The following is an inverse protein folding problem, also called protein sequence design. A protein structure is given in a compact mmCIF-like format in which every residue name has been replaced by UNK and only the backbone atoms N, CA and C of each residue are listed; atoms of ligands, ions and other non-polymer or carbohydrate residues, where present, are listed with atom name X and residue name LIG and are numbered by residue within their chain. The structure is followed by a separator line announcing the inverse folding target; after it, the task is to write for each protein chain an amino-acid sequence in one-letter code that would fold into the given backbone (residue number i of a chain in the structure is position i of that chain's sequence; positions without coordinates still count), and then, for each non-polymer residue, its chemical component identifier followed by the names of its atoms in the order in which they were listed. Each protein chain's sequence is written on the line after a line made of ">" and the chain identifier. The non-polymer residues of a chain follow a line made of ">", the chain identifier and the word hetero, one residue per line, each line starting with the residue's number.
data_IF_531576420327
#
_entry.id   IF_531576420327
#
_cell.length_a   1.000
_cell.length_b   1.000
_cell.length_c   1.000
_cell.angle_alpha   90.00
_cell.angle_beta   90.00
_cell.angle_gamma   90.00
#
_symmetry.space_group_name_H-M   'P 1'
#
loop_
_entity.id
_entity.type
_entity.pdbx_description
1 polymer ?
#
# COMPACT_ATOMS: atom_id res chain seq x y z
N UNK A 1 8.15 -3.99 -28.01
CA UNK A 1 7.78 -3.01 -27.84
C UNK A 1 8.49 -2.07 -27.28
N UNK A 2 8.57 -0.90 -28.30
CA UNK A 2 9.73 -0.11 -27.40
C UNK A 2 8.63 1.28 -26.62
N UNK A 3 8.59 0.56 -25.22
CA UNK A 3 7.64 1.39 -24.35
C UNK A 3 8.73 2.79 -24.05
N UNK A 4 8.40 3.72 -23.65
CA UNK A 4 9.42 4.69 -22.82
C UNK A 4 9.93 4.56 -21.77
N UNK A 5 11.13 5.39 -21.28
CA UNK A 5 10.94 4.91 -19.83
C UNK A 5 10.12 6.08 -19.48
N UNK A 6 9.20 5.61 -17.99
CA UNK A 6 8.38 6.24 -17.27
C UNK A 6 9.32 7.57 -16.62
N UNK A 7 10.51 7.07 -16.76
CA UNK A 7 11.72 8.65 -15.90
C UNK A 7 12.77 8.12 -15.79
N UNK A 8 13.44 9.05 -15.95
CA UNK A 8 15.31 8.83 -16.32
C UNK A 8 16.08 8.42 -15.16
N UNK A 9 16.99 7.19 -15.62
CA UNK A 9 17.68 6.24 -14.84
C UNK A 9 18.21 7.52 -13.09
N UNK A 10 17.78 7.06 -11.77
CA UNK A 10 18.37 7.45 -10.83
C UNK A 10 17.66 8.53 -10.52
N UNK A 11 16.78 9.14 -11.31
CA UNK A 11 15.68 10.39 -10.73
C UNK A 11 14.64 10.13 -10.02
N UNK A 12 14.15 9.17 -9.99
CA UNK A 12 12.64 8.12 -9.00
C UNK A 12 12.81 6.92 -9.24
N UNK A 13 12.42 6.76 -7.80
CA UNK A 13 12.54 4.96 -7.87
C UNK A 13 11.24 4.43 -8.11
N UNK A 14 11.01 3.42 -8.20
CA UNK A 14 9.71 2.53 -8.95
C UNK A 14 10.20 1.28 -8.62
N UNK A 15 9.37 0.01 -8.09
CA UNK A 15 9.81 -1.12 -8.22
C UNK A 15 9.17 -1.99 -9.82
N UNK A 16 10.11 -2.36 -10.25
CA UNK A 16 10.33 -3.38 -11.49
C UNK A 16 10.66 -4.48 -11.34
N UNK A 17 9.77 -5.34 -11.59
CA UNK A 17 9.64 -6.61 -11.74
C UNK A 17 10.64 -7.32 -13.40
N UNK A 18 10.30 -6.25 -14.49
CA UNK A 18 11.02 -6.63 -15.44
C UNK A 18 12.60 -6.40 -15.36
N UNK A 19 12.82 -5.36 -14.59
CA UNK A 19 14.43 -5.23 -14.08
C UNK A 19 14.61 -6.39 -13.29
N UNK A 20 14.13 -7.00 -12.67
CA UNK A 20 14.60 -8.82 -11.81
C UNK A 20 14.84 -9.94 -13.46
N UNK A 21 13.61 -9.66 -14.02
CA UNK A 21 13.99 -10.50 -15.38
C UNK A 21 15.09 -10.64 -15.97
N UNK A 22 15.46 -9.09 -16.13
CA UNK A 22 16.82 -8.96 -17.39
C UNK A 22 17.92 -9.50 -16.22
N UNK A 23 17.87 -8.81 -15.06
CA UNK A 23 19.16 -9.88 -14.27
C UNK A 23 19.21 -10.85 -14.05
N UNK A 24 17.89 -11.61 -14.22
CA UNK A 24 17.88 -13.47 -14.81
C UNK A 24 18.94 -13.39 -16.16
N UNK A 25 18.37 -12.75 -16.49
CA UNK A 25 18.76 -13.20 -18.01
C UNK A 25 20.35 -12.92 -18.25
N UNK A 26 20.66 -11.60 -17.58
CA UNK A 26 22.31 -10.82 -16.89
C UNK A 26 22.95 -12.50 -16.36
N UNK A 27 22.34 -12.60 -15.52
CA UNK A 27 22.97 -13.99 -14.75
C UNK A 27 23.13 -15.51 -16.12
N UNK A 28 22.30 -15.80 -16.96
CA UNK A 28 22.25 -16.91 -17.51
C UNK A 28 23.07 -16.80 -18.64
N UNK A 29 23.28 -15.04 -18.96
CA UNK A 29 24.54 -14.95 -20.18
C UNK A 29 26.05 -15.04 -19.87
N UNK A 30 25.97 -14.73 -18.36
CA UNK A 30 27.35 -14.38 -18.20
C UNK A 30 27.84 -15.59 -17.52
N UNK A 31 27.16 -16.67 -16.57
CA UNK A 31 27.40 -17.86 -16.47
C UNK A 31 27.16 -19.47 -17.54
N UNK A 32 26.63 -18.91 -18.55
CA UNK A 32 26.05 -20.20 -19.92
C UNK A 32 25.14 -20.93 -18.99
N UNK A 33 24.47 -20.71 -17.90
CA UNK A 33 23.33 -22.03 -17.11
C UNK A 33 22.16 -21.21 -17.52
N UNK A 34 21.03 -22.06 -17.46
CA UNK A 34 20.01 -21.78 -17.39
C UNK A 34 19.48 -21.41 -15.74
N UNK A 35 18.92 -20.09 -15.73
CA UNK A 35 18.52 -19.67 -14.34
C UNK A 35 18.55 -20.64 -12.81
N UNK A 36 17.30 -21.62 -14.07
CA UNK A 36 16.99 -22.49 -12.69
C UNK A 36 18.07 -23.38 -11.84
N UNK A 37 18.70 -24.33 -13.12
CA UNK A 37 20.23 -24.42 -13.06
C UNK A 37 21.17 -23.73 -12.26
N UNK A 38 21.46 -22.45 -12.30
CA UNK A 38 22.34 -21.58 -11.42
C UNK A 38 21.82 -21.65 -10.17
N UNK A 39 20.55 -21.36 -10.12
CA UNK A 39 19.95 -21.65 -8.54
C UNK A 39 20.06 -22.80 -7.64
N UNK A 40 20.00 -24.19 -8.42
CA UNK A 40 20.12 -25.41 -7.95
C UNK A 40 21.69 -25.22 -7.37
N UNK A 41 22.44 -25.31 -8.12
CA UNK A 41 24.11 -25.51 -8.40
C UNK A 41 24.69 -24.49 -7.39
N UNK A 42 24.06 -22.91 -7.34
CA UNK A 42 25.31 -22.24 -6.72
C UNK A 42 24.28 -21.33 -5.28
N UNK A 43 22.92 -22.22 -5.11
CA UNK A 43 22.52 -21.65 -3.84
C UNK A 43 21.70 -22.85 -3.07
N UNK A 44 20.67 -23.52 -3.95
CA UNK A 44 20.26 -24.15 -3.09
C UNK A 44 20.87 -25.55 -2.78
N UNK A 45 21.76 -26.50 -3.49
CA UNK A 45 22.25 -27.64 -3.37
C UNK A 45 23.35 -26.99 -2.21
N UNK A 46 24.49 -26.59 -2.81
CA UNK A 46 25.61 -25.68 -1.65
C UNK A 46 24.90 -25.49 -0.15
N UNK A 47 23.72 -24.78 -0.04
CA UNK A 47 23.33 -24.60 1.26
C UNK A 47 22.44 -25.52 2.13
N UNK A 48 22.09 -26.91 1.41
CA UNK A 48 21.09 -28.28 2.01
C UNK A 48 19.77 -27.66 1.69
N UNK A 49 19.44 -26.90 1.12
CA UNK A 49 18.12 -26.09 0.73
C UNK A 49 17.53 -27.36 0.10
N UNK A 50 17.00 -28.35 0.30
CA UNK A 50 15.97 -29.33 -0.26
C UNK A 50 14.69 -29.49 -0.38
N UNK A 51 14.49 -28.56 0.24
CA UNK A 51 12.75 -27.86 -0.04
C UNK A 51 12.77 -26.86 -1.22
N UNK A 52 13.92 -26.18 -2.03
CA UNK A 52 14.25 -25.58 -2.28
C UNK A 52 13.98 -25.30 -4.27
N UNK A 53 13.02 -25.21 -5.00
CA UNK A 53 12.53 -25.35 -6.26
C UNK A 53 12.87 -23.92 -6.94
N UNK A 54 13.45 -23.92 -8.14
CA UNK A 54 12.91 -23.34 -9.33
C UNK A 54 11.60 -23.63 -9.84
N UNK A 55 10.36 -22.85 -9.85
CA UNK A 55 8.89 -23.02 -10.26
C UNK A 55 8.42 -24.04 -11.51
N UNK A 56 8.04 -25.01 -11.20
CA UNK A 56 7.65 -25.66 -12.34
C UNK A 56 6.07 -26.64 -11.78
N UNK A 57 5.00 -26.40 -12.73
CA UNK A 57 4.39 -27.46 -12.50
C UNK A 57 4.20 -28.79 -13.16
N UNK A 58 5.29 -29.42 -13.64
CA UNK A 58 5.37 -30.72 -13.96
C UNK A 58 5.98 -31.27 -13.23
N UNK A 59 7.08 -30.55 -12.33
CA UNK A 59 7.90 -31.26 -11.08
C UNK A 59 6.70 -31.97 -10.27
N UNK A 60 6.81 -33.03 -9.63
CA UNK A 60 6.21 -34.02 -8.26
C UNK A 60 7.04 -33.45 -7.27
N UNK A 61 6.49 -32.78 -6.47
CA UNK A 61 7.02 -32.25 -5.26
C UNK A 61 6.41 -32.56 -3.96
N UNK A 62 6.86 -33.43 -3.20
CA UNK A 62 6.39 -33.95 -2.07
C UNK A 62 5.83 -32.71 -1.00
N UNK A 63 4.63 -32.93 -0.45
CA UNK A 63 3.62 -31.96 0.35
C UNK A 63 3.42 -30.30 -0.30
N UNK A 64 4.02 -29.99 -1.35
CA UNK A 64 3.45 -29.14 -2.40
C UNK A 64 1.89 -28.48 -2.30
N UNK A 65 1.88 -27.77 -1.66
CA UNK A 65 0.94 -26.74 -1.50
C UNK A 65 0.08 -26.15 -2.32
N UNK A 66 -1.29 -26.01 -3.06
CA UNK A 66 -2.06 -25.33 -3.87
C UNK A 66 -2.53 -23.77 -3.15
N UNK A 67 -2.62 -22.67 -4.06
CA UNK A 67 -2.55 -21.71 -3.79
C UNK A 67 -3.94 -21.24 -3.73
N UNK A 68 -4.72 -20.07 -3.01
CA UNK A 68 -6.29 -19.97 -2.44
C UNK A 68 -6.46 -18.21 -2.98
N UNK A 69 -7.71 -18.24 -4.03
CA UNK A 69 -7.97 -16.78 -3.88
C UNK A 69 -9.33 -16.62 -3.60
N UNK A 70 -9.89 -15.66 -2.93
CA UNK A 70 -11.28 -15.86 -2.57
C UNK A 70 -12.65 -15.72 -3.19
N UNK A 71 -13.74 -16.52 -3.23
CA UNK A 71 -14.57 -16.17 -3.61
C UNK A 71 -15.85 -15.83 -2.64
N UNK A 72 -17.31 -15.38 -3.86
CA UNK A 72 -18.08 -15.45 -2.89
C UNK A 72 -18.15 -16.26 -1.74
N UNK A 73 -18.39 -17.55 -2.13
CA UNK A 73 -18.39 -18.43 -1.13
C UNK A 73 -17.43 -19.28 -0.29
N UNK A 74 -16.33 -18.20 0.20
CA UNK A 74 -15.28 -19.07 0.79
C UNK A 74 -14.12 -18.79 0.02
N UNK A 75 -13.37 -19.63 -0.12
CA UNK A 75 -11.90 -20.14 -1.45
C UNK A 75 -12.30 -20.61 -2.68
N UNK A 76 -11.36 -20.35 -3.22
CA UNK A 76 -11.29 -20.85 -4.82
C UNK A 76 -9.71 -21.35 -4.84
N UNK A 77 -9.71 -22.58 -6.06
CA UNK A 77 -8.26 -22.53 -6.28
C UNK A 77 -7.93 -21.18 -7.25
N UNK A 78 -6.59 -20.49 -7.05
CA UNK A 78 -6.09 -19.62 -7.58
C UNK A 78 -6.16 -19.92 -9.26
N UNK A 79 -6.10 -18.64 -9.97
CA UNK A 79 -6.07 -19.01 -11.31
C UNK A 79 -4.57 -19.06 -11.66
N UNK A 80 -4.58 -19.94 -12.60
CA UNK A 80 -3.12 -20.32 -12.97
C UNK A 80 -1.93 -19.02 -13.10
N UNK A 81 -0.53 -19.36 -13.21
CA UNK A 81 -0.36 -18.64 -13.63
C UNK A 81 1.39 -19.44 -13.98
N UNK A 82 1.80 -19.68 -14.96
CA UNK A 82 3.17 -20.20 -15.34
C UNK A 82 3.95 -19.89 -14.71
N UNK A 83 5.12 -20.11 -14.22
CA UNK A 83 6.01 -20.02 -13.41
C UNK A 83 7.44 -19.09 -14.60
N UNK A 84 6.99 -19.27 -15.78
CA UNK A 84 7.98 -18.64 -16.33
C UNK A 84 7.58 -16.96 -16.86
N UNK A 85 6.66 -17.02 -16.14
CA UNK A 85 6.28 -15.37 -16.31
C UNK A 85 7.12 -14.48 -15.56
N UNK A 86 6.95 -14.52 -14.22
CA UNK A 86 7.87 -14.47 -13.00
C UNK A 86 9.31 -14.55 -13.59
N UNK A 87 9.24 -15.85 -13.94
CA UNK A 87 10.60 -16.00 -13.75
C UNK A 87 11.81 -15.68 -12.53
N UNK A 88 12.78 -14.88 -13.11
CA UNK A 88 13.89 -14.41 -12.08
C UNK A 88 13.32 -13.71 -10.96
N UNK A 89 12.21 -12.76 -11.35
CA UNK A 89 11.56 -11.90 -10.45
C UNK A 89 10.57 -12.35 -9.36
N UNK A 90 10.31 -13.69 -9.11
CA UNK A 90 9.06 -14.63 -8.06
C UNK A 90 8.67 -16.23 -8.33
N UNK A 91 9.91 -16.48 -9.10
CA UNK A 91 9.20 -18.03 -9.61
C UNK A 91 10.33 -18.86 -8.20
N UNK A 92 10.68 -18.68 -7.34
CA UNK A 92 10.89 -19.68 -6.40
C UNK A 92 10.20 -19.94 -5.81
N UNK A 93 10.36 -21.44 -5.26
CA UNK A 93 9.04 -22.50 -4.11
C UNK A 93 10.25 -22.67 -3.13
N UNK A 94 9.85 -22.54 -2.01
CA UNK A 94 10.36 -22.70 -0.95
C UNK A 94 9.30 -23.15 0.53
N UNK A 95 10.25 -23.69 1.83
CA UNK A 95 9.81 -23.50 3.44
C UNK A 95 10.11 -22.55 3.85
N UNK A 96 9.81 -21.75 5.07
CA UNK A 96 10.17 -21.09 6.23
C UNK A 96 11.29 -22.01 6.37
N UNK A 97 11.76 -23.36 6.44
CA UNK A 97 12.80 -24.04 7.43
C UNK A 97 13.92 -23.60 6.19
N UNK A 98 13.72 -23.85 5.15
CA UNK A 98 14.84 -23.75 4.01
C UNK A 98 14.84 -22.15 3.49
N UNK A 99 14.32 -21.18 3.99
CA UNK A 99 14.40 -20.23 3.95
C UNK A 99 15.37 -19.44 5.37
N UNK A 100 15.15 -19.94 6.11
CA UNK A 100 15.90 -19.55 7.56
C UNK A 100 17.41 -20.14 7.04
N UNK A 101 18.01 -21.71 6.56
CA UNK A 101 18.50 -21.80 6.04
C UNK A 101 20.13 -20.89 4.94
N UNK A 102 18.47 -20.04 3.99
CA UNK A 102 19.59 -19.63 3.36
C UNK A 102 19.62 -17.75 3.75
N UNK A 103 18.87 -17.60 4.82
CA UNK A 103 18.83 -16.03 5.90
C UNK A 103 20.53 -16.48 6.40
N UNK A 104 20.79 -17.61 7.05
CA UNK A 104 22.04 -17.82 7.91
C UNK A 104 23.08 -17.65 6.70
N UNK A 105 22.82 -18.50 5.31
CA UNK A 105 23.71 -18.31 4.91
C UNK A 105 24.59 -16.60 4.29
N UNK A 106 23.35 -16.17 4.45
CA UNK A 106 23.27 -14.48 3.89
C UNK A 106 24.15 -13.68 4.55
N UNK A 107 23.63 -13.80 5.56
CA UNK A 107 24.52 -12.84 7.18
C UNK A 107 26.08 -13.80 7.58
N UNK A 108 25.95 -14.97 6.99
CA UNK A 108 27.34 -15.63 7.01
C UNK A 108 28.66 -15.17 5.83
N UNK A 109 28.20 -14.70 4.81
CA UNK A 109 28.35 -14.22 3.44
C UNK A 109 29.17 -15.21 2.72
N UNK A 110 28.33 -16.27 2.46
CA UNK A 110 28.52 -17.79 2.27
C UNK A 110 27.85 -17.57 0.59
N UNK A 111 27.52 -17.20 0.22
CA UNK A 111 26.81 -16.57 -1.30
C UNK A 111 27.53 -15.65 -1.64
N UNK A 112 27.55 -14.28 -0.63
CA UNK A 112 28.48 -13.30 -2.03
C UNK A 112 28.93 -12.41 -0.71
N UNK A 113 30.46 -12.15 -1.11
CA UNK A 113 30.95 -11.48 -0.09
C UNK A 113 30.89 -10.31 0.89
N UNK A 114 31.32 -9.59 1.68
CA UNK A 114 31.15 -8.77 2.41
C UNK A 114 30.61 -7.56 2.05
N UNK A 115 31.19 -7.09 0.91
CA UNK A 115 31.60 -5.86 0.37
C UNK A 115 30.15 -5.85 -0.54
N UNK A 116 29.69 -7.20 -1.50
CA UNK A 116 28.34 -6.59 -2.27
C UNK A 116 26.95 -7.24 -1.48
N UNK A 117 27.03 -7.45 0.16
CA UNK A 117 26.50 -8.00 0.87
C UNK A 117 25.75 -6.23 1.70
N UNK A 118 26.99 -5.56 1.83
CA UNK A 118 26.81 -4.51 2.54
C UNK A 118 25.81 -3.56 1.60
N UNK A 119 26.46 -3.66 0.03
CA UNK A 119 25.82 -3.01 -0.79
C UNK A 119 24.08 -3.18 -1.57
N UNK A 120 24.18 -4.62 -1.11
CA UNK A 120 22.99 -5.19 -1.16
C UNK A 120 21.93 -4.32 0.05
N UNK A 121 22.47 -4.56 1.68
CA UNK A 121 21.62 -4.09 2.41
C UNK A 121 22.19 -2.46 2.77
N UNK A 122 22.35 -1.57 1.99
CA UNK A 122 22.73 -0.31 1.88
C UNK A 122 20.81 0.42 0.77
N UNK A 123 20.24 1.42 1.68
CA UNK A 123 19.45 2.08 0.96
C UNK A 123 19.70 3.33 0.35
N UNK A 124 19.76 3.07 -0.94
CA UNK A 124 20.28 3.71 -2.46
C UNK A 124 19.36 5.24 -2.42
N UNK A 125 20.09 5.82 -3.33
CA UNK A 125 19.34 7.22 -2.85
C UNK A 125 18.97 7.83 -4.69
N UNK A 126 18.10 8.54 -4.72
CA UNK A 126 17.81 8.71 -6.42
C UNK A 126 18.77 10.13 -5.76
N UNK A 127 18.93 11.11 -7.75
CA UNK A 127 20.16 11.92 -7.75
C UNK A 127 19.70 13.28 -7.08
N UNK A 128 18.56 13.54 -6.42
CA UNK A 128 18.33 14.35 -5.29
C UNK A 128 18.16 14.43 -3.95
N UNK A 129 19.07 13.39 -4.32
CA UNK A 129 19.04 12.85 -2.63
C UNK A 129 18.34 12.13 -1.87
N UNK A 130 16.62 11.31 -2.32
CA UNK A 130 16.18 10.94 -1.86
C UNK A 130 16.50 9.61 -1.10
N UNK A 131 16.16 9.43 -0.42
CA UNK A 131 16.44 7.43 -0.32
C UNK A 131 14.96 6.79 -0.64
N UNK A 132 15.56 5.72 -1.22
CA UNK A 132 14.32 5.12 -1.90
C UNK A 132 13.57 3.94 -0.93
N UNK A 133 14.43 3.81 0.22
CA UNK A 133 14.03 2.32 1.17
C UNK A 133 14.53 1.20 0.26
N UNK A 134 15.17 1.70 -0.10
CA UNK A 134 15.15 0.30 -1.28
C UNK A 134 17.10 -0.15 -1.50
N UNK A 135 17.28 -1.92 -1.49
CA UNK A 135 18.72 -2.26 -1.56
C UNK A 135 18.86 -2.97 -3.05
N UNK A 136 19.29 -4.08 -3.07
CA UNK A 136 19.32 -5.19 -4.00
C UNK A 136 18.80 -6.18 -3.71
N UNK A 137 17.08 -5.70 -3.88
CA UNK A 137 16.49 -6.86 -3.63
C UNK A 137 16.12 -7.02 -2.26
N UNK A 138 15.88 -5.87 -1.57
CA UNK A 138 15.71 -5.67 -0.26
C UNK A 138 15.08 -4.39 0.09
N UNK A 139 13.83 -4.17 1.04
CA UNK A 139 12.97 -3.31 1.43
C UNK A 139 13.42 -2.97 2.93
N UNK A 140 14.04 -1.24 3.14
CA UNK A 140 14.56 -1.13 4.67
C UNK A 140 13.33 -0.36 5.39
N UNK A 141 12.78 -1.22 6.45
CA UNK A 141 11.72 -0.78 6.78
C UNK A 141 11.60 -0.66 8.91
N UNK A 142 10.90 -0.75 9.67
CA UNK A 142 10.69 -0.18 11.17
C UNK A 142 10.69 -0.79 11.37
N UNK A 143 10.52 -1.80 12.85
CA UNK A 143 9.83 -2.14 13.76
C UNK A 143 9.94 -1.51 15.30
N UNK A 144 8.93 -0.32 15.40
CA UNK A 144 8.99 0.20 16.98
C UNK A 144 10.29 0.54 17.00
N UNK A 145 11.55 1.37 16.54
CA UNK A 145 12.75 1.30 16.54
C UNK A 145 13.71 0.65 16.06
N UNK A 146 13.60 -0.67 15.61
CA UNK A 146 14.84 -1.50 14.80
C UNK A 146 14.34 -1.28 13.36
N UNK A 147 15.69 -1.18 13.29
CA UNK A 147 15.46 -1.02 11.57
C UNK A 147 15.47 -2.59 11.05
N UNK A 148 15.03 -2.77 9.96
CA UNK A 148 14.64 -4.13 9.61
C UNK A 148 15.47 -4.40 7.73
N UNK A 149 15.75 -5.61 7.74
CA UNK A 149 15.89 -5.70 6.09
C UNK A 149 14.36 -6.73 5.93
N UNK A 150 13.93 -6.47 4.75
CA UNK A 150 12.97 -7.55 4.77
C UNK A 150 12.71 -7.65 3.13
N UNK A 151 11.74 -8.14 2.50
CA UNK A 151 10.99 -8.38 1.55
C UNK A 151 9.56 -9.22 1.75
N UNK A 152 8.64 -8.69 0.64
CA UNK A 152 7.43 -9.34 0.37
C UNK A 152 7.37 -9.99 -1.27
N UNK A 153 6.48 -11.45 -0.64
CA UNK A 153 6.06 -12.27 -2.14
C UNK A 153 4.46 -12.20 -2.11
N UNK A 154 4.20 -11.73 -3.36
CA UNK A 154 2.84 -11.90 -3.71
C UNK A 154 2.74 -12.46 -5.35
N UNK A 155 1.90 -13.64 -5.49
CA UNK A 155 1.67 -14.33 -6.90
C UNK A 155 -0.02 -14.80 -6.66
N UNK A 156 -0.57 -15.36 -7.53
CA UNK A 156 -1.94 -15.73 -7.50
C UNK A 156 -1.56 -17.14 -6.08
N UNK A 157 -2.66 -16.76 -5.49
CA UNK A 157 -2.91 -17.76 -3.84
C UNK A 157 -1.88 -17.49 -3.36
N UNK A 158 -0.69 -16.95 -3.33
CA UNK A 158 0.35 -17.20 -2.22
C UNK A 158 0.78 -15.72 -1.85
N UNK A 159 0.97 -15.40 -0.42
CA UNK A 159 1.84 -14.38 -0.37
C UNK A 159 2.94 -14.59 1.14
N UNK A 160 3.93 -14.30 0.47
CA UNK A 160 5.17 -14.39 1.93
C UNK A 160 5.72 -12.69 2.35
N UNK A 161 6.32 -13.36 3.59
CA UNK A 161 7.08 -12.08 4.08
C UNK A 161 7.97 -12.29 4.75
N UNK A 162 9.22 -11.82 4.57
CA UNK A 162 10.77 -12.16 5.09
C UNK A 162 11.09 -10.84 5.88
N UNK A 163 11.58 -11.13 7.60
CA UNK A 163 11.97 -10.18 7.55
C UNK A 163 13.27 -9.92 9.08
N UNK A 164 13.83 -9.72 8.71
CA UNK A 164 15.10 -9.83 9.18
C UNK A 164 15.97 -8.38 10.24
N UNK A 165 15.92 -8.43 11.55
CA UNK A 165 16.04 -7.51 12.49
C UNK A 165 17.38 -7.67 13.07
N UNK A 166 18.34 -6.85 11.89
CA UNK A 166 20.12 -7.21 11.93
C UNK A 166 20.72 -6.76 13.46
N UNK A 167 19.44 -5.70 14.70
CA UNK A 167 20.46 -5.31 15.71
C UNK A 167 20.02 -6.71 16.90
N UNK A 168 18.82 -6.76 16.39
CA UNK A 168 18.23 -8.58 17.70
C UNK A 168 18.65 -9.61 17.27
N UNK A 169 19.25 -9.55 15.86
CA UNK A 169 19.84 -11.00 15.34
C UNK A 169 18.59 -12.04 15.27
N UNK A 170 17.41 -11.52 14.58
CA UNK A 170 15.68 -12.14 14.89
C UNK A 170 15.68 -12.17 13.11
N UNK A 171 15.04 -13.52 13.01
CA UNK A 171 14.77 -13.33 11.49
C UNK A 171 12.90 -14.66 11.50
N UNK A 172 12.56 -13.55 10.61
CA UNK A 172 10.90 -14.16 10.78
C UNK A 172 10.69 -14.49 9.27
N UNK A 173 10.01 -15.71 9.06
CA UNK A 173 9.55 -15.78 7.87
C UNK A 173 8.05 -16.16 7.78
N UNK A 174 7.45 -15.61 6.66
CA UNK A 174 5.64 -16.10 6.63
C UNK A 174 5.34 -16.41 6.05
N UNK A 175 4.95 -17.62 5.72
CA UNK A 175 3.80 -18.11 4.38
C UNK A 175 2.63 -18.16 4.36
N UNK A 176 1.79 -17.60 3.56
CA UNK A 176 0.76 -18.46 3.02
C UNK A 176 0.33 -18.42 1.94
N UNK A 177 -0.84 -19.62 1.71
CA UNK A 177 -1.29 -19.73 0.65
C UNK A 177 -2.82 -19.44 0.38
N UNK A 178 -3.05 -17.90 0.67
CA UNK A 178 -4.04 -17.33 0.16
C UNK A 178 -3.63 -15.94 -0.15
N UNK A 179 -4.17 -15.42 -1.11
CA UNK A 179 -4.26 -13.76 -0.99
C UNK A 179 -4.47 -12.99 -0.01
N UNK A 180 -4.19 -11.88 0.24
CA UNK A 180 -4.05 -10.97 1.13
C UNK A 180 -2.98 -10.38 2.11
N UNK A 181 -3.31 -9.18 2.77
CA UNK A 181 -2.12 -8.36 3.20
C UNK A 181 -1.74 -8.76 4.70
N UNK A 182 -1.90 -10.08 5.37
CA UNK A 182 -2.02 -10.44 6.30
C UNK A 182 -0.89 -11.11 6.28
N UNK A 183 0.34 -11.63 5.52
CA UNK A 183 1.65 -12.39 5.81
C UNK A 183 2.55 -11.41 6.37
N UNK A 184 2.28 -10.20 5.47
CA UNK A 184 3.37 -8.85 6.23
C UNK A 184 2.98 -8.03 7.65
N UNK A 185 1.40 -7.90 8.24
CA UNK A 185 1.23 -7.75 9.66
C UNK A 185 1.45 -9.04 11.02
N UNK A 186 1.35 -10.25 10.12
CA UNK A 186 1.88 -11.39 11.10
C UNK A 186 2.91 -11.91 11.26
N UNK A 187 3.72 -11.35 10.35
CA UNK A 187 5.48 -11.59 10.44
C UNK A 187 5.72 -10.51 11.43
N UNK A 188 5.40 -9.04 11.11
CA UNK A 188 6.36 -7.76 11.68
C UNK A 188 5.15 -8.09 13.09
N UNK A 189 4.57 -8.73 13.57
CA UNK A 189 4.42 -8.56 14.85
C UNK A 189 4.59 -9.88 15.61
N UNK A 190 4.88 -10.84 14.51
CA UNK A 190 6.04 -12.32 15.23
C UNK A 190 7.59 -11.42 15.73
N UNK A 191 8.12 -11.05 14.48
CA UNK A 191 9.27 -9.67 14.64
C UNK A 191 9.23 -8.83 15.75
N UNK A 192 8.40 -8.32 15.99
CA UNK A 192 8.46 -7.22 17.35
C UNK A 192 7.91 -7.94 18.13
N UNK A 193 7.32 -9.06 18.48
CA UNK A 193 7.15 -10.03 19.69
C UNK A 193 8.64 -10.73 20.20
N UNK A 194 8.91 -11.01 19.44
CA UNK A 194 10.71 -11.91 19.72
C UNK A 194 11.38 -10.65 19.64
N UNK A 195 11.44 -9.59 19.56
CA UNK A 195 12.31 -8.47 19.81
C UNK A 195 11.92 -7.67 20.84
N UNK A 196 11.00 -8.07 21.60
CA UNK A 196 10.42 -7.60 23.20
C UNK A 196 9.46 -6.26 22.92
N UNK A 197 9.27 -6.10 21.68
CA UNK A 197 8.28 -5.23 21.34
C UNK A 197 6.90 -5.64 20.87
N UNK A 198 6.01 -6.06 21.41
CA UNK A 198 4.88 -6.18 20.80
C UNK A 198 3.75 -5.58 20.50
N UNK A 199 3.14 -5.76 19.78
CA UNK A 199 2.36 -4.45 19.08
C UNK A 199 1.01 -5.02 19.96
N UNK A 200 0.90 -4.96 21.19
CA UNK A 200 -0.07 -4.95 22.20
C UNK A 200 -0.31 -3.81 22.75
N UNK A 201 -1.85 -3.87 22.56
CA UNK A 201 -2.91 -2.53 22.93
C UNK A 201 -3.75 -2.19 24.13
N UNK A 202 -3.49 -1.95 24.80
CA UNK A 202 -5.17 -2.11 26.01
C UNK A 202 -6.06 -0.70 26.01
N UNK A 203 -6.90 -0.76 25.17
CA UNK A 203 -7.39 0.28 24.42
C UNK A 203 -7.99 1.25 25.77
N UNK A 204 -8.13 2.11 26.14
CA UNK A 204 -8.60 2.84 26.69
C UNK A 204 -10.47 3.59 26.19
N UNK A 205 -11.26 4.17 26.91
CA UNK A 205 -12.54 5.15 27.00
C UNK A 205 -12.02 6.26 27.25
N UNK A 206 -11.69 7.25 26.29
CA UNK A 206 -11.88 8.63 26.47
C UNK A 206 -13.18 9.47 26.80
N UNK A 207 -13.13 10.42 27.42
CA UNK A 207 -14.69 11.56 27.38
C UNK A 207 -14.92 11.64 26.33
N UNK A 208 -16.51 12.00 25.88
CA UNK A 208 -16.42 12.88 24.41
C UNK A 208 -16.25 14.44 24.90
N UNK A 209 -16.25 15.13 25.44
CA UNK A 209 -15.13 16.65 25.83
C UNK A 209 -14.00 16.04 25.68
N UNK A 210 -12.80 14.79 25.85
CA UNK A 210 -11.28 14.72 25.50
C UNK A 210 -11.04 14.49 24.07
N UNK A 211 -12.01 13.55 23.66
CA UNK A 211 -11.59 13.12 22.29
C UNK A 211 -11.73 14.54 21.46
N UNK A 212 -13.25 15.31 21.67
CA UNK A 212 -13.08 16.51 20.48
C UNK A 212 -11.90 17.61 20.82
N UNK A 213 -11.07 17.25 21.64
CA UNK A 213 -9.68 18.53 21.26
C UNK A 213 -8.70 17.63 20.73
N UNK A 214 -8.43 16.64 20.04
CA UNK A 214 -7.77 16.08 19.20
C UNK A 214 -8.80 16.07 17.40
N UNK A 215 -9.81 16.66 17.63
CA UNK A 215 -10.46 16.84 16.12
C UNK A 215 -9.73 18.50 15.49
N UNK A 216 -9.62 18.48 13.93
CA UNK A 216 -8.37 19.11 13.31
C UNK A 216 -8.16 18.86 11.90
N UNK A 217 -7.62 19.91 11.20
CA UNK A 217 -6.75 19.55 10.35
C UNK A 217 -5.31 19.93 10.59
N UNK A 218 -4.55 18.50 10.55
CA UNK A 218 -3.11 18.58 10.33
C UNK A 218 -2.14 18.63 9.13
N UNK A 219 -1.09 19.08 8.94
CA UNK A 219 -0.19 19.46 7.93
C UNK A 219 1.16 18.77 8.08
N UNK A 220 1.74 18.40 7.24
CA UNK A 220 3.44 18.05 7.44
C UNK A 220 3.85 19.01 6.41
N UNK A 221 5.27 18.75 6.62
CA UNK A 221 6.39 19.77 5.87
C UNK A 221 6.28 19.95 4.36
N UNK A 222 5.22 18.67 4.00
CA UNK A 222 5.60 18.50 2.48
C UNK A 222 4.28 19.08 2.10
N UNK A 223 3.37 19.65 3.11
CA UNK A 223 2.22 20.24 2.75
C UNK A 223 0.92 19.18 2.99
N UNK A 224 1.31 17.79 2.85
CA UNK A 224 0.20 16.78 3.16
C UNK A 224 -0.88 17.03 4.17
N UNK A 225 -2.17 16.85 4.25
CA UNK A 225 -3.23 17.10 5.30
C UNK A 225 -3.35 15.79 5.75
N UNK A 226 -4.21 15.73 7.25
CA UNK A 226 -4.78 14.69 7.58
C UNK A 226 -5.59 15.04 8.14
N UNK A 227 -6.83 14.83 8.54
CA UNK A 227 -8.19 15.43 8.79
C UNK A 227 -8.36 14.50 9.88
N UNK A 228 -8.64 14.73 11.28
CA UNK A 228 -9.17 13.67 12.45
C UNK A 228 -10.19 14.36 12.63
N UNK A 229 -11.34 13.70 12.64
CA UNK A 229 -12.87 13.97 12.78
C UNK A 229 -13.44 13.09 14.13
N UNK A 230 -14.62 13.07 14.18
CA UNK A 230 -15.36 11.94 14.88
C UNK A 230 -16.23 11.44 13.75
N UNK A 231 -16.20 10.01 14.33
CA UNK A 231 -17.61 9.43 13.21
C UNK A 231 -17.91 8.40 14.69
N UNK A 232 -19.36 8.06 14.41
CA UNK A 232 -20.02 7.54 15.93
C UNK A 232 -19.74 7.28 16.85
N UNK A 233 -18.83 8.42 17.28
CA UNK A 233 -18.55 8.63 18.64
C UNK A 233 -16.99 8.23 19.11
N UNK A 234 -16.13 7.75 17.99
CA UNK A 234 -14.79 7.52 17.94
C UNK A 234 -14.01 8.47 16.56
N UNK A 235 -12.77 8.58 17.03
CA UNK A 235 -11.99 9.31 15.79
C UNK A 235 -11.73 8.62 14.90
N UNK A 236 -11.73 9.69 13.69
CA UNK A 236 -11.24 8.47 12.30
C UNK A 236 -10.46 9.61 11.78
N UNK A 237 -9.57 9.15 11.41
CA UNK A 237 -8.73 9.73 10.67
C UNK A 237 -8.61 9.60 9.25
N UNK A 238 -8.41 10.72 8.37
CA UNK A 238 -8.69 10.72 7.13
C UNK A 238 -7.16 11.27 6.57
N UNK A 239 -6.70 10.92 5.52
CA UNK A 239 -5.29 11.64 4.59
C UNK A 239 -6.03 11.91 2.98
N UNK A 240 -6.29 12.92 2.40
CA UNK A 240 -6.28 13.00 1.01
C UNK A 240 -6.06 12.48 0.15
N UNK A 241 -6.97 12.10 -0.42
CA UNK A 241 -6.76 10.89 -1.65
C UNK A 241 -6.28 9.22 -0.72
N UNK A 242 -6.94 8.86 0.30
CA UNK A 242 -6.47 7.57 1.47
C UNK A 242 -7.79 6.99 2.23
N UNK A 243 -7.66 6.10 2.42
CA UNK A 243 -8.89 5.41 3.31
C UNK A 243 -8.88 5.98 4.66
N UNK A 244 -10.17 6.12 5.05
CA UNK A 244 -10.66 6.09 6.11
C UNK A 244 -10.13 4.99 7.59
N UNK A 245 -9.83 5.17 8.94
CA UNK A 245 -9.07 4.43 9.67
C UNK A 245 -10.18 4.64 11.08
N UNK A 246 -10.24 4.22 11.54
CA UNK A 246 -10.91 4.61 13.19
C UNK A 246 -9.49 4.68 13.75
N UNK A 247 -9.72 5.49 14.84
CA UNK A 247 -8.35 5.71 15.60
C UNK A 247 -8.87 5.07 17.28
N UNK A 248 -8.04 4.36 18.27
CA UNK A 248 -8.66 3.64 19.25
C UNK A 248 -7.33 4.43 20.06
N UNK A 249 -7.77 4.67 21.47
CA UNK A 249 -6.93 5.55 22.08
C UNK A 249 -6.13 4.45 23.71
N UNK A 250 -5.02 3.83 23.72
CA UNK A 250 -4.47 3.21 24.33
C UNK A 250 -3.35 3.75 25.47
N UNK A 251 -4.21 5.09 25.43
CA UNK A 251 -3.31 6.14 26.40
C UNK A 251 -3.74 7.74 25.81
N UNK A 252 -3.58 8.68 26.95
CA UNK A 252 -4.11 9.62 27.37
C UNK A 252 -4.33 10.23 25.86
N UNK A 253 -2.91 10.69 25.19
CA UNK A 253 -2.88 11.26 24.15
C UNK A 253 -1.72 10.24 22.70
N UNK A 254 -2.24 8.93 22.72
CA UNK A 254 -1.55 8.28 21.91
C UNK A 254 -2.66 6.69 21.43
N UNK A 255 -2.89 6.64 20.23
CA UNK A 255 -4.12 6.20 19.28
C UNK A 255 -3.33 5.30 18.38
N UNK A 256 -4.26 4.14 18.18
CA UNK A 256 -3.14 3.28 17.40
C UNK A 256 -4.45 2.82 16.13
N UNK A 257 -4.23 2.96 14.94
CA UNK A 257 -4.86 2.79 13.88
C UNK A 257 -5.26 1.17 13.67
N UNK A 258 -6.58 0.90 13.77
CA UNK A 258 -7.64 -0.07 13.51
C UNK A 258 -7.23 -0.74 12.47
N UNK A 259 -6.90 -2.02 12.59
CA UNK A 259 -6.62 -2.91 11.61
C UNK A 259 -5.00 -2.63 11.03
N UNK A 260 -4.35 -1.63 11.45
CA UNK A 260 -2.67 -0.98 10.62
C UNK A 260 -1.83 -1.46 11.99
N UNK A 261 -0.45 -0.79 11.63
CA UNK A 261 0.87 -1.13 12.66
C UNK A 261 1.28 0.06 12.93
N UNK A 262 0.09 1.56 12.59
CA UNK A 262 0.33 2.47 13.16
C UNK A 262 0.06 2.95 14.22
N UNK A 263 0.63 4.08 14.47
CA UNK A 263 0.12 4.95 15.75
C UNK A 263 0.40 5.97 15.90
N UNK A 264 -0.68 7.56 16.38
CA UNK A 264 -0.57 8.34 16.55
C UNK A 264 0.07 8.77 18.20
N UNK A 265 0.47 10.02 18.32
CA UNK A 265 0.87 10.43 19.47
C UNK A 265 0.89 12.10 19.57
N UNK A 266 -0.31 12.65 20.09
CA UNK A 266 -0.70 13.77 19.91
C UNK A 266 0.17 14.65 20.91
N UNK A 267 0.95 16.12 20.79
CA UNK A 267 1.68 16.88 21.42
C UNK A 267 0.55 17.63 21.86
N UNK A 268 0.99 18.08 23.22
CA UNK A 268 0.35 19.76 23.73
C UNK A 268 1.48 20.57 24.00
N UNK A 269 1.33 21.72 23.99
CA UNK A 269 1.75 22.71 24.33
C UNK A 269 1.78 22.81 26.56
N UNK A 270 2.37 24.13 26.60
CA UNK A 270 2.38 23.78 28.34
C UNK A 270 0.73 24.38 28.35
N UNK A 271 -0.01 24.87 27.50
CA UNK A 271 -1.46 25.24 28.26
C UNK A 271 -2.29 24.08 27.75
N UNK A 272 -1.32 22.79 28.04
CA UNK A 272 -2.42 21.89 27.20
C UNK A 272 -3.11 21.41 26.09
N UNK A 273 -3.16 22.50 24.95
CA UNK A 273 -3.70 22.45 23.58
C UNK A 273 -3.27 21.85 23.13
N UNK A 274 -4.01 20.66 22.15
CA UNK A 274 -2.97 19.99 21.19
C UNK A 274 -2.65 21.09 19.87
N UNK A 275 -1.42 20.72 19.69
CA UNK A 275 -0.72 21.41 18.64
C UNK A 275 0.40 20.64 17.62
N UNK A 276 -0.53 19.72 17.39
CA UNK A 276 -0.09 18.63 16.50
C UNK A 276 0.16 17.12 16.92
N UNK A 277 0.78 16.01 16.00
CA UNK A 277 1.06 15.03 16.90
C UNK A 277 2.01 14.40 15.54
N UNK A 278 2.75 13.44 16.32
CA UNK A 278 3.78 11.93 15.71
C UNK A 278 3.07 11.41 14.92
N UNK A 279 3.15 11.16 13.81
CA UNK A 279 3.02 9.78 13.19
C UNK A 279 4.10 8.71 13.49
N UNK A 280 4.01 7.49 13.90
CA UNK A 280 5.35 6.33 13.35
C UNK A 280 4.09 5.25 12.75
N UNK A 281 5.09 4.68 11.33
CA UNK A 281 4.35 3.44 10.48
C UNK A 281 5.72 2.50 10.70
N UNK A 282 5.80 1.73 9.54
CA UNK A 282 7.00 1.12 9.39
C UNK A 282 7.99 1.63 8.64
N UNK A 283 7.44 2.71 7.34
CA UNK A 283 8.24 3.81 7.06
C UNK A 283 8.67 4.30 8.54
N UNK A 284 10.16 4.70 8.51
CA UNK A 284 10.94 5.53 9.11
C UNK A 284 9.57 6.99 9.76
N UNK A 285 9.66 7.55 10.62
CA UNK A 285 8.50 8.10 11.38
C UNK A 285 8.11 9.01 10.30
N UNK A 286 6.42 9.22 9.71
CA UNK A 286 6.54 10.55 8.93
C UNK A 286 6.19 12.03 9.47
N UNK A 287 7.30 12.01 10.60
CA UNK A 287 7.40 13.42 10.85
C UNK A 287 6.56 13.74 11.94
N UNK A 288 6.68 15.21 11.76
CA UNK A 288 5.58 15.89 12.75
C UNK A 288 4.88 16.62 11.94
N UNK A 289 3.59 16.10 12.09
CA UNK A 289 1.83 17.02 12.14
C UNK A 289 1.73 17.95 12.45
N UNK A 290 1.76 19.48 12.03
CA UNK A 290 1.56 20.07 12.92
C UNK A 290 -0.20 20.94 12.67
N UNK A 291 -0.79 20.84 13.87
CA UNK A 291 -2.32 21.14 13.79
C UNK A 291 -2.47 22.55 13.14
N UNK A 292 -3.20 23.12 12.43
CA UNK A 292 -3.41 24.02 11.46
C UNK A 292 -4.60 24.86 11.63
N UNK A 293 -5.29 25.79 11.68
CA UNK A 293 -6.60 27.04 11.53
C UNK A 293 -7.43 26.40 11.08
N UNK A 294 -7.15 25.41 10.03
CA UNK A 294 -7.99 25.34 9.43
C UNK A 294 -9.57 24.53 9.87
N UNK A 295 -10.52 24.66 9.05
CA UNK A 295 -11.74 24.21 9.82
C UNK A 295 -12.35 22.76 8.92
N UNK A 296 -12.04 21.54 10.13
CA UNK A 296 -12.41 20.22 9.83
C UNK A 296 -13.94 20.34 8.40
N UNK A 297 -13.23 19.85 7.31
CA UNK A 297 -14.52 19.76 6.72
C UNK A 297 -15.86 19.24 6.65
N UNK A 298 -17.14 19.51 7.23
CA UNK A 298 -18.20 18.96 7.70
C UNK A 298 -18.51 17.90 6.76
N UNK A 299 -18.64 16.86 7.86
CA UNK A 299 -19.18 15.25 6.93
C UNK A 299 -20.09 15.50 5.86
N UNK A 300 -19.37 15.37 4.93
CA UNK A 300 -20.53 15.48 3.47
C UNK A 300 -21.86 14.35 4.02
N UNK A 301 -23.47 14.45 4.05
CA UNK A 301 -24.40 14.41 4.23
C UNK A 301 -24.34 13.25 2.88
N UNK A 302 -24.54 12.00 3.14
CA UNK A 302 -24.65 10.86 1.90
C UNK A 302 -26.34 11.04 1.97
N UNK A 303 -27.14 11.44 0.46
CA UNK A 303 -28.40 11.06 0.64
C UNK A 303 -29.02 10.12 -0.90
N UNK A 304 -30.03 9.98 -0.69
CA UNK A 304 -30.11 8.36 -1.69
C UNK A 304 -30.52 9.36 -2.90
N UNK A 305 -30.41 9.33 -4.16
CA UNK A 305 -31.30 10.08 -5.62
C UNK A 305 -31.76 8.84 -6.38
N UNK A 306 -32.99 8.69 -7.11
CA UNK A 306 -33.78 7.75 -7.51
C UNK A 306 -33.03 7.69 -8.98
N UNK A 307 -32.85 6.39 -9.40
CA UNK A 307 -32.32 5.83 -10.03
C UNK A 307 -32.59 6.17 -11.96
N UNK A 308 -33.56 6.74 -11.99
CA UNK A 308 -33.74 7.94 -12.98
C UNK A 308 -33.56 9.33 -12.76
N UNK A 309 -32.75 9.59 -12.19
CA UNK A 309 -32.74 10.89 -11.84
C UNK A 309 -31.01 10.56 -12.31
N UNK A 310 -30.13 9.58 -11.49
CA UNK A 310 -29.06 9.13 -11.76
C UNK A 310 -28.79 8.77 -13.52
N UNK A 311 -29.70 8.26 -13.73
CA UNK A 311 -29.76 7.75 -15.40
C UNK A 311 -29.26 9.13 -16.35
N UNK A 312 -30.40 10.30 -16.25
CA UNK A 312 -29.89 11.79 -16.48
C UNK A 312 -28.76 11.95 -17.07
N UNK A 313 -27.25 11.74 -15.95
CA UNK A 313 -26.25 11.85 -15.39
C UNK A 313 -25.24 11.13 -16.43
N UNK A 314 -25.61 10.46 -16.70
CA UNK A 314 -25.03 9.63 -18.03
C UNK A 314 -24.39 10.06 -19.32
N UNK A 315 -23.15 9.86 -19.55
CA UNK A 315 -22.69 10.40 -20.63
C UNK A 315 -21.40 10.18 -20.56
N UNK A 316 -20.59 11.27 -21.29
CA UNK A 316 -18.65 11.71 -21.74
C UNK A 316 -19.02 13.36 -21.57
N UNK A 317 -18.09 13.67 -20.36
CA UNK A 317 -18.00 14.95 -20.08
C UNK A 317 -16.02 15.13 -20.59
N UNK A 318 -16.10 16.08 -21.14
CA UNK A 318 -14.75 16.55 -21.79
C UNK A 318 -14.19 17.65 -20.79
N UNK A 319 -13.08 17.14 -20.05
CA UNK A 319 -12.47 18.05 -19.06
C UNK A 319 -11.52 19.19 -20.08
N UNK A 320 -10.23 18.21 -20.91
CA UNK A 320 -9.13 18.70 -21.42
C UNK A 320 -9.60 17.46 -22.69
N UNK A 321 -9.03 18.33 -23.73
CA UNK A 321 -8.13 17.70 -24.65
C UNK A 321 -7.54 16.75 -24.67
N UNK A 322 -8.54 15.14 -25.26
CA UNK A 322 -7.73 13.79 -25.06
C UNK A 322 -8.21 12.92 -23.34
N UNK A 323 -8.39 14.26 -22.79
CA UNK A 323 -9.70 13.73 -21.24
C UNK A 323 -10.34 13.83 -20.85
N UNK A 324 -11.00 12.47 -20.93
CA UNK A 324 -12.69 12.56 -20.45
C UNK A 324 -13.36 11.96 -19.05
N UNK A 325 -14.05 12.54 -18.99
CA UNK A 325 -15.06 11.95 -17.80
C UNK A 325 -16.10 10.96 -17.65
N UNK A 326 -16.34 9.83 -18.52
CA UNK A 326 -17.31 9.21 -18.10
C UNK A 326 -18.15 8.97 -17.01
N UNK A 327 -19.46 9.08 -17.14
CA UNK A 327 -20.17 9.18 -15.97
C UNK A 327 -21.49 7.74 -17.32
N UNK A 328 -21.22 6.83 -15.26
CA UNK A 328 -22.07 5.53 -15.64
C UNK A 328 -22.93 5.22 -14.32
N UNK A 329 -24.21 4.35 -14.84
CA UNK A 329 -25.18 3.85 -13.39
C UNK A 329 -25.36 2.55 -13.68
N UNK A 330 -24.77 1.96 -12.26
CA UNK A 330 -24.81 0.49 -12.37
C UNK A 330 -26.01 0.21 -10.51
N UNK A 331 -26.87 -0.49 -10.87
CA UNK A 331 -27.38 -1.13 -9.64
C UNK A 331 -27.25 0.01 -8.40
N UNK A 332 -28.34 1.34 -8.79
CA UNK A 332 -28.50 2.56 -8.19
C UNK A 332 -27.50 3.51 -7.27
N UNK A 333 -25.86 3.09 -7.86
CA UNK A 333 -25.54 3.86 -8.13
C UNK A 333 -24.78 4.33 -8.98
N UNK A 334 -23.72 5.79 -8.96
CA UNK A 334 -23.26 6.37 -10.24
C UNK A 334 -21.77 6.69 -9.69
N UNK A 335 -21.08 6.31 -11.01
CA UNK A 335 -19.67 6.13 -10.93
C UNK A 335 -19.00 7.21 -12.26
N UNK A 336 -17.94 7.65 -11.80
CA UNK A 336 -16.76 8.02 -12.81
C UNK A 336 -15.62 7.54 -13.01
N UNK A 337 -15.25 7.68 -14.33
CA UNK A 337 -13.83 7.09 -14.81
C UNK A 337 -13.32 7.70 -15.82
N UNK A 338 -11.94 8.19 -15.08
CA UNK A 338 -11.16 9.53 -16.14
C UNK A 338 -10.53 8.13 -17.04
N UNK A 339 -9.90 8.74 -18.62
CA UNK A 339 -9.27 8.46 -19.59
C UNK A 339 -7.84 7.77 -18.83
N UNK A 340 -8.08 6.42 -18.98
CA UNK A 340 -6.77 5.65 -18.39
C UNK A 340 -6.99 5.53 -17.07
N UNK A 341 -7.92 5.40 -16.31
CA UNK A 341 -7.83 5.43 -14.66
C UNK A 341 -8.93 4.70 -14.67
N UNK A 342 -9.15 4.08 -12.87
CA UNK A 342 -10.01 3.03 -12.57
C UNK A 342 -11.42 3.63 -12.61
N UNK A 343 -12.62 2.69 -12.24
CA UNK A 343 -13.95 3.32 -11.89
C UNK A 343 -13.80 3.79 -10.96
N UNK A 344 -14.82 4.67 -10.18
CA UNK A 344 -14.73 5.41 -9.19
C UNK A 344 -16.21 5.46 -8.65
N UNK A 345 -16.58 5.30 -7.26
CA UNK A 345 -18.21 5.49 -7.06
C UNK A 345 -18.27 6.66 -6.69
N UNK A 346 -19.58 7.54 -7.38
CA UNK A 346 -19.48 8.41 -6.54
C UNK A 346 -20.66 8.97 -5.71
N UNK A 347 -21.16 9.53 -4.00
CA UNK A 347 -21.80 9.46 -3.39
C UNK A 347 -22.69 10.98 -3.43
N UNK A 348 -23.93 11.22 -3.23
CA UNK A 348 -24.55 12.08 -3.54
C UNK A 348 -25.08 12.87 -2.34
N UNK A 349 -24.25 14.19 -2.54
CA UNK A 349 -24.56 14.77 -1.65
C UNK A 349 -25.57 15.69 -1.83
N UNK A 350 -26.36 16.20 -2.89
CA UNK A 350 -27.38 16.72 -3.36
C UNK A 350 -27.93 15.84 -4.61
N UNK A 351 -29.42 16.19 -5.04
CA UNK A 351 -29.34 16.03 -6.59
C UNK A 351 -28.78 15.75 -7.50
N UNK A 352 -27.97 16.80 -7.28
CA UNK A 352 -26.69 17.17 -8.54
C UNK A 352 -25.38 17.47 -8.00
N UNK A 353 -25.07 17.33 -7.10
CA UNK A 353 -23.31 17.21 -6.34
C UNK A 353 -23.61 16.01 -5.70
N UNK A 354 -22.14 15.47 -5.99
CA UNK A 354 -21.41 14.40 -5.28
C UNK A 354 -19.97 14.37 -5.22
N UNK A 355 -19.46 13.41 -4.75
CA UNK A 355 -18.34 13.31 -3.87
C UNK A 355 -17.62 12.04 -4.04
N UNK A 356 -16.30 12.06 -3.77
CA UNK A 356 -15.42 10.66 -3.58
C UNK A 356 -15.23 10.96 -2.23
N UNK A 357 -15.32 9.55 -2.00
CA UNK A 357 -14.95 9.20 -0.36
C UNK A 357 -13.28 8.62 -0.75
N UNK A 358 -12.74 8.38 -1.83
CA UNK A 358 -11.26 8.17 -1.61
C UNK A 358 -10.43 9.14 -1.89
N UNK A 359 -11.16 10.29 -2.52
CA UNK A 359 -10.35 11.38 -2.95
C UNK A 359 -11.06 12.75 -2.42
N UNK A 360 -10.38 14.19 -2.31
CA UNK A 360 -11.24 15.35 -1.88
C UNK A 360 -11.21 15.38 -3.10
N UNK A 361 -12.00 15.09 -3.72
CA UNK A 361 -13.00 15.48 -5.02
C UNK A 361 -14.41 15.91 -4.89
N UNK A 362 -14.92 16.87 -5.63
CA UNK A 362 -16.40 16.53 -6.12
C UNK A 362 -17.17 16.95 -7.46
N UNK A 363 -17.80 16.46 -7.74
CA UNK A 363 -18.65 16.64 -9.08
C UNK A 363 -20.10 17.06 -8.88
N UNK A 364 -20.51 18.60 -9.76
CA UNK A 364 -21.90 19.18 -9.59
C UNK A 364 -22.39 19.24 -10.88
N UNK A 365 -23.19 18.23 -11.14
CA UNK A 365 -24.15 18.33 -12.73
C UNK A 365 -25.01 19.55 -13.10
N UNK A 366 -24.51 20.56 -14.02
CA UNK A 366 -24.80 21.49 -14.43
C UNK A 366 -26.17 21.36 -15.35
N UNK A 367 -27.47 21.82 -14.96
CA UNK A 367 -28.79 21.72 -15.87
C UNK A 367 -28.93 23.24 -16.29
N UNK A 368 -28.82 23.35 -17.88
CA UNK A 368 -29.67 24.34 -18.62
C UNK A 368 -30.99 24.42 -17.65
N UNK A 369 -31.78 25.79 -18.95
CA UNK A 369 -32.67 26.53 -18.43
C UNK A 369 -33.76 25.76 -18.99
N UNK A 370 -33.74 23.91 -19.38
CA UNK A 370 -34.91 23.30 -19.85
C UNK A 370 -34.39 22.32 -18.74
N UNK A 371 -33.38 22.32 -17.89
CA UNK A 371 -33.56 20.98 -16.65
C UNK A 371 -32.68 19.76 -17.68
N UNK A 372 -32.15 20.18 -19.14
CA UNK A 372 -31.03 19.30 -19.67
C UNK A 372 -29.85 18.99 -19.19
N UNK A 373 -29.06 17.77 -18.75
CA UNK A 373 -27.29 18.25 -18.06
C UNK A 373 -26.45 18.77 -19.30
N UNK A 374 -26.13 19.50 -19.31
CA UNK A 374 -25.15 19.94 -20.59
C UNK A 374 -23.75 20.52 -19.99
N UNK A 375 -23.04 19.96 -18.72
CA UNK A 375 -22.10 20.11 -18.35
C UNK A 375 -21.99 19.38 -16.79
N UNK A 376 -20.71 19.14 -16.29
CA UNK A 376 -20.25 18.93 -15.47
C UNK A 376 -18.93 19.33 -14.34
N UNK A 377 -19.26 19.75 -13.53
CA UNK A 377 -18.19 20.87 -12.71
C UNK A 377 -17.12 20.15 -11.97
N UNK A 378 -15.88 19.74 -12.14
CA UNK A 378 -15.21 19.27 -11.28
C UNK A 378 -14.35 20.44 -9.84
N UNK A 379 -14.78 20.12 -8.87
CA UNK A 379 -13.80 20.43 -7.86
C UNK A 379 -12.89 19.41 -7.61
N UNK A 380 -11.83 19.43 -7.59
CA UNK A 380 -10.52 18.67 -7.16
C UNK A 380 -8.95 19.73 -6.72
N UNK A 381 -8.62 19.87 -5.72
CA UNK A 381 -7.39 20.06 -5.17
C UNK A 381 -6.93 21.63 -5.02
N UNK A 382 -8.46 22.53 -4.57
CA UNK A 382 -8.37 23.90 -4.77
C UNK A 382 -9.07 24.51 -6.25
N UNK A 383 -9.12 23.60 -7.52
CA UNK A 383 -9.20 23.90 -8.75
C UNK A 383 -10.21 23.64 -9.15
N UNK A 384 -11.22 24.32 -9.81
CA UNK A 384 -12.30 24.60 -10.42
C UNK A 384 -12.74 24.23 -12.10
N UNK A 385 -12.85 23.16 -12.60
CA UNK A 385 -12.70 22.88 -13.92
C UNK A 385 -13.89 22.57 -14.65
N UNK A 386 -14.61 23.03 -15.35
CA UNK A 386 -15.72 23.03 -16.36
C UNK A 386 -15.65 21.89 -17.04
N UNK A 387 -16.25 20.58 -17.27
CA UNK A 387 -16.22 19.55 -18.31
C UNK A 387 -17.50 19.70 -19.19
N UNK A 388 -18.05 19.86 -20.11
CA UNK A 388 -18.76 19.27 -21.36
C UNK A 388 -19.35 18.33 -21.88
N UNK A 389 -20.74 18.54 -21.42
CA UNK A 389 -21.19 16.87 -21.90
C UNK A 389 -21.12 16.66 -23.65
N UNK A 390 -20.64 15.60 -23.90
CA UNK A 390 -20.34 15.94 -25.55
C UNK A 390 -21.06 14.41 -26.38
N UNK A 391 -20.93 13.40 -25.51
CA UNK A 391 -22.35 12.11 -25.75
C UNK A 391 -23.06 11.95 -24.05
#
# INVERSE_FOLDING_TARGET
>A
ADEPLDFDPGTAWNYSNSGYILLGMIIEKVSGKKYADYLSENIFKPLGMHNSYYGDNSMIIKNRVSGYQQANDGFKNADYLSMTLPYSAGSIMSTVEDLSIWNTAVQENKLVNKTSLAAAFTDHKTLDGNLTNYGYGWQFMNIRGSSTIEHGGGINGFVTQAIYLPAENIFVAVFMNKEGPEANNVATKLAALAAGKPYIYKSIKLSEETIKEYVGVYENENGEQRIINIEDGQLVSNRSGGNKYNLMAFDFDKFYFVGSLSEITFKRNDKKEIIGHDFTGRQSPDGYWKKTDKEVPAPKKEITVDEKILKTYNGTYQLAPGFDLVITTEANKIFAQGTGQDKLELFAETETRFFLKVLDAQVEFNKDSTNTITALTLFQGGQVMEALKTK
#
